data_IF_940898283010
#
_entry.id   IF_940898283010
#
_cell.length_a   1.000
_cell.length_b   1.000
_cell.length_c   1.000
_cell.angle_alpha   90.00
_cell.angle_beta   90.00
_cell.angle_gamma   90.00
#
_symmetry.space_group_name_H-M   'P 1'
#
loop_
_entity.id
_entity.type
_entity.pdbx_description
1 polymer ?
#
# COMPACT_ATOMS: atom_id res chain seq x y z
N UNK A 1 15.51 21.32 -5.45
CA UNK A 1 16.25 21.38 -4.23
C UNK A 1 15.59 21.43 -3.00
N UNK A 2 16.41 20.78 -2.31
CA UNK A 2 15.49 20.29 -0.84
C UNK A 2 16.12 20.91 0.59
N UNK A 3 15.42 22.02 0.76
CA UNK A 3 15.78 23.02 1.85
C UNK A 3 16.01 21.77 3.38
N UNK A 4 17.74 22.38 3.60
CA UNK A 4 17.96 21.74 4.92
C UNK A 4 18.20 23.17 5.91
N UNK A 5 18.20 22.43 7.27
CA UNK A 5 18.39 23.26 8.40
C UNK A 5 18.93 22.75 9.67
N UNK A 6 19.30 23.94 10.32
CA UNK A 6 20.33 23.30 11.87
C UNK A 6 19.63 22.25 12.19
N UNK A 7 18.09 22.60 13.00
CA UNK A 7 17.40 21.99 13.71
C UNK A 7 15.80 22.41 13.73
N UNK A 8 15.04 21.36 14.27
CA UNK A 8 13.49 22.10 14.09
C UNK A 8 13.11 23.06 14.36
N UNK A 9 14.16 23.12 15.82
CA UNK A 9 14.44 25.06 16.23
C UNK A 9 14.78 26.12 15.43
N UNK A 10 15.98 25.84 14.81
CA UNK A 10 16.52 26.61 14.14
C UNK A 10 15.78 26.36 12.93
N UNK A 11 14.82 27.00 12.53
CA UNK A 11 14.51 27.08 11.17
C UNK A 11 14.94 27.85 10.10
N UNK A 12 16.43 29.06 10.41
CA UNK A 12 17.00 29.11 8.90
C UNK A 12 17.05 27.92 8.21
N UNK A 13 17.55 28.33 6.91
CA UNK A 13 17.93 27.17 5.77
C UNK A 13 19.49 27.88 5.66
N UNK A 14 20.16 26.49 6.06
CA UNK A 14 22.01 26.86 6.35
C UNK A 14 22.16 25.80 4.74
N UNK A 15 21.62 25.18 4.38
CA UNK A 15 22.15 24.33 2.92
C UNK A 15 21.01 23.50 2.57
N UNK A 16 20.98 23.29 1.30
CA UNK A 16 20.55 22.52 0.81
C UNK A 16 20.44 21.06 -0.03
N UNK A 17 19.79 20.36 -0.06
CA UNK A 17 20.30 19.26 -1.09
C UNK A 17 19.62 19.66 -2.81
N UNK A 18 20.61 19.09 -3.88
CA UNK A 18 19.93 19.67 -5.26
C UNK A 18 18.56 18.39 -5.89
N UNK A 19 18.30 17.23 -5.28
CA UNK A 19 17.17 16.55 -5.40
C UNK A 19 17.07 15.69 -4.22
N UNK A 20 16.09 15.04 -4.35
CA UNK A 20 16.01 13.35 -3.49
C UNK A 20 16.43 12.60 -3.33
N UNK A 21 17.30 11.96 -4.39
CA UNK A 21 18.38 11.36 -4.49
C UNK A 21 19.82 11.55 -3.67
N UNK A 22 19.96 12.74 -3.60
CA UNK A 22 21.08 13.15 -2.74
C UNK A 22 20.50 13.88 -1.04
N UNK A 23 19.73 13.55 -0.52
CA UNK A 23 19.39 13.49 0.60
C UNK A 23 18.94 11.79 1.12
N UNK A 24 18.56 11.20 0.11
CA UNK A 24 18.86 9.71 0.20
C UNK A 24 20.29 9.46 0.48
N UNK A 25 21.31 9.50 -0.23
CA UNK A 25 22.41 9.39 0.07
C UNK A 25 23.10 9.89 1.54
N UNK A 26 22.58 10.96 1.61
CA UNK A 26 23.07 11.83 3.24
C UNK A 26 22.25 10.64 4.23
N UNK A 27 21.16 10.19 4.19
CA UNK A 27 20.34 9.53 4.80
C UNK A 27 21.12 7.83 5.35
N UNK A 28 22.11 7.19 3.95
CA UNK A 28 22.30 5.51 3.98
C UNK A 28 23.94 5.76 4.77
N UNK A 29 24.01 7.47 4.44
CA UNK A 29 25.86 7.08 4.55
C UNK A 29 26.37 8.73 4.90
N UNK A 30 25.49 9.10 6.24
CA UNK A 30 25.87 10.76 6.95
C UNK A 30 27.36 10.14 7.08
N UNK A 31 27.98 11.77 7.75
CA UNK A 31 29.32 11.47 8.71
C UNK A 31 28.64 10.81 10.12
N UNK A 32 29.95 10.06 10.32
CA UNK A 32 30.11 9.17 11.50
C UNK A 32 29.56 10.11 13.28
N UNK A 33 29.56 10.87 13.18
CA UNK A 33 29.25 11.77 14.29
C UNK A 33 27.84 11.46 14.42
N UNK A 34 26.92 12.14 13.12
CA UNK A 34 25.22 12.25 12.60
C UNK A 34 25.19 10.30 13.12
N UNK A 35 25.78 9.74 12.48
CA UNK A 35 25.36 7.80 13.10
C UNK A 35 25.68 7.84 14.72
N UNK A 36 26.41 8.20 15.36
CA UNK A 36 26.47 7.89 16.38
C UNK A 36 25.37 8.60 17.42
N UNK A 37 24.97 10.02 17.05
CA UNK A 37 23.84 10.57 17.42
C UNK A 37 22.18 10.06 17.48
N UNK A 38 22.08 9.35 15.87
CA UNK A 38 21.12 9.16 15.86
C UNK A 38 21.24 7.54 16.66
N UNK A 39 22.14 6.81 16.68
CA UNK A 39 22.11 5.22 17.19
C UNK A 39 21.86 5.32 18.99
N UNK A 40 22.65 7.10 19.55
CA UNK A 40 22.09 7.05 20.57
C UNK A 40 20.97 7.17 20.93
N UNK A 41 20.26 8.09 20.66
CA UNK A 41 18.80 8.80 19.91
C UNK A 41 18.06 7.47 20.60
N UNK A 42 18.40 6.72 19.33
CA UNK A 42 17.38 5.12 19.37
C UNK A 42 17.60 3.83 20.09
N UNK A 43 18.67 4.40 21.22
CA UNK A 43 18.66 3.73 22.89
C UNK A 43 17.52 4.37 23.55
N UNK A 44 17.11 5.81 23.55
CA UNK A 44 16.29 6.38 24.61
C UNK A 44 14.72 5.74 24.29
N UNK A 45 14.16 6.34 25.44
CA UNK A 45 13.02 6.42 25.49
C UNK A 45 12.21 7.63 24.53
N UNK A 46 11.05 6.67 23.98
CA UNK A 46 10.45 7.97 22.89
C UNK A 46 10.12 9.04 23.49
N UNK A 47 9.48 8.88 24.31
CA UNK A 47 8.38 10.07 25.45
C UNK A 47 9.89 11.03 26.63
N UNK A 48 11.01 10.37 26.86
CA UNK A 48 12.26 11.07 27.77
C UNK A 48 12.51 12.46 26.97
N UNK A 49 13.11 13.34 27.75
CA UNK A 49 13.30 14.91 27.99
C UNK A 49 14.34 14.64 26.97
N UNK A 50 15.55 13.96 27.08
CA UNK A 50 16.43 13.67 26.09
C UNK A 50 16.47 13.82 24.69
N UNK A 51 15.52 12.49 24.75
CA UNK A 51 15.28 12.22 23.11
C UNK A 51 14.65 13.58 22.40
N UNK A 52 13.43 13.84 23.02
CA UNK A 52 12.77 15.12 22.92
C UNK A 52 13.83 16.09 22.58
N UNK A 53 14.61 16.48 23.39
CA UNK A 53 15.77 17.41 23.14
C UNK A 53 16.69 17.33 22.15
N UNK A 54 17.00 15.81 21.92
CA UNK A 54 18.38 15.73 20.59
C UNK A 54 17.26 15.91 19.51
N UNK A 55 16.45 15.51 19.27
CA UNK A 55 15.29 15.61 17.95
C UNK A 55 14.95 17.15 17.84
N UNK A 56 14.64 17.72 18.96
CA UNK A 56 14.29 19.56 18.53
C UNK A 56 15.32 20.35 18.09
N UNK A 57 16.51 20.26 19.16
CA UNK A 57 17.66 21.21 18.77
C UNK A 57 18.86 20.84 18.50
N UNK A 58 19.39 18.80 17.98
CA UNK A 58 20.56 18.96 17.23
C UNK A 58 20.47 18.06 15.93
N UNK A 59 19.52 17.33 16.10
CA UNK A 59 19.02 16.95 15.08
C UNK A 59 18.84 18.00 13.55
N UNK A 60 19.49 17.52 12.24
CA UNK A 60 19.20 18.84 11.22
C UNK A 60 18.07 18.05 10.74
N UNK A 61 17.52 19.17 9.69
CA UNK A 61 16.30 18.51 9.01
C UNK A 61 15.86 19.43 8.20
N UNK A 62 14.59 18.56 7.19
CA UNK A 62 14.65 19.17 5.47
C UNK A 62 12.84 19.30 5.88
N UNK A 63 12.19 19.98 4.54
CA UNK A 63 11.08 20.44 4.22
C UNK A 63 11.15 20.01 2.50
N UNK A 64 10.62 18.62 2.61
CA UNK A 64 10.92 17.31 1.18
C UNK A 64 9.75 18.45 0.30
N UNK A 65 8.52 18.87 0.39
CA UNK A 65 7.44 19.17 -0.63
C UNK A 65 7.45 20.62 -0.98
N UNK A 66 7.95 21.65 0.10
CA UNK A 66 8.26 22.82 -1.08
C UNK A 66 9.36 23.55 -0.51
N UNK A 67 9.70 24.54 -1.50
CA UNK A 67 10.79 25.36 -1.20
C UNK A 67 10.47 26.88 -0.36
N UNK A 68 11.58 27.77 -0.48
CA UNK A 68 10.97 29.00 1.21
C UNK A 68 12.13 29.69 0.70
N UNK A 69 11.45 30.98 0.64
CA UNK A 69 11.80 32.59 0.36
C UNK A 69 12.68 32.77 1.58
N UNK A 70 13.33 34.00 1.73
CA UNK A 70 14.10 34.86 2.85
C UNK A 70 14.56 33.32 3.88
N UNK A 71 15.59 32.42 3.23
CA UNK A 71 16.23 31.63 3.95
C UNK A 71 16.09 31.42 5.39
N UNK A 72 14.46 31.01 5.00
CA UNK A 72 13.78 30.96 6.55
C UNK A 72 12.30 29.65 6.38
N UNK A 73 12.67 28.60 7.02
CA UNK A 73 11.51 27.23 6.28
C UNK A 73 9.91 28.06 7.52
N UNK A 74 9.12 28.90 7.23
CA UNK A 74 7.95 28.92 7.79
C UNK A 74 6.80 28.78 7.00
N UNK A 75 5.29 28.21 6.65
CA UNK A 75 4.37 28.51 5.90
C UNK A 75 4.19 29.85 4.88
N UNK A 76 4.09 30.73 5.53
CA UNK A 76 3.98 32.66 5.49
C UNK A 76 5.46 32.40 4.10
N UNK A 77 6.10 31.73 4.11
CA UNK A 77 7.39 32.30 3.17
C UNK A 77 7.82 31.08 2.37
N UNK A 78 6.55 29.88 1.66
CA UNK A 78 6.70 29.36 0.52
C UNK A 78 6.89 30.14 -0.49
N UNK A 79 7.90 29.49 -1.33
CA UNK A 79 7.83 29.89 -3.12
C UNK A 79 7.21 29.15 -3.70
N UNK A 80 7.38 27.39 -3.95
CA UNK A 80 7.51 26.55 -4.97
C UNK A 80 7.21 25.29 -4.43
N UNK A 81 5.92 24.39 -5.21
CA UNK A 81 6.74 23.10 -4.79
C UNK A 81 8.05 22.81 -5.22
N UNK A 82 7.99 21.09 -4.99
CA UNK A 82 9.61 20.72 -5.19
C UNK A 82 9.28 19.50 -6.26
N UNK A 83 8.32 19.35 -6.69
CA UNK A 83 7.73 18.36 -7.16
C UNK A 83 7.39 16.88 -6.44
N UNK A 84 7.71 16.89 -5.66
CA UNK A 84 7.65 16.01 -4.17
C UNK A 84 6.53 15.86 -3.41
N UNK A 85 6.09 14.80 -2.91
CA UNK A 85 4.84 15.15 -1.76
C UNK A 85 5.39 14.21 -0.42
N UNK A 86 5.42 14.51 0.61
CA UNK A 86 5.93 13.85 1.72
C UNK A 86 4.76 13.22 2.57
N UNK A 87 4.73 12.00 2.68
CA UNK A 87 4.46 11.56 3.94
C UNK A 87 4.85 11.21 5.02
N UNK A 88 4.23 11.17 5.73
CA UNK A 88 4.39 10.75 7.55
C UNK A 88 3.81 9.24 7.68
N UNK A 89 4.60 8.31 7.94
CA UNK A 89 4.10 7.23 8.65
C UNK A 89 4.61 6.91 10.10
N UNK A 90 3.77 7.14 10.99
CA UNK A 90 3.82 6.81 12.30
C UNK A 90 3.71 5.57 12.76
N UNK A 91 4.03 4.83 13.35
CA UNK A 91 3.75 2.88 14.13
C UNK A 91 3.62 2.18 12.73
N UNK A 92 4.37 2.27 11.93
CA UNK A 92 4.07 1.10 10.81
C UNK A 92 5.72 1.41 10.07
N UNK A 93 6.30 0.38 9.38
CA UNK A 93 7.58 0.30 8.84
C UNK A 93 7.45 -0.51 7.26
N UNK A 94 8.33 -0.35 6.61
CA UNK A 94 7.64 -0.77 5.39
C UNK A 94 7.79 -2.41 5.58
N UNK A 95 7.96 -2.84 6.70
CA UNK A 95 7.62 -4.21 6.81
C UNK A 95 6.36 -4.51 6.95
N UNK A 96 5.11 -3.43 6.86
CA UNK A 96 4.04 -3.87 7.49
C UNK A 96 3.15 -3.48 6.64
N UNK A 97 3.57 -2.64 5.18
CA UNK A 97 2.99 -2.41 4.32
C UNK A 97 3.79 -2.69 2.71
N UNK A 98 2.62 -2.89 1.56
CA UNK A 98 3.27 -3.16 0.79
C UNK A 98 3.31 -1.71 -0.07
N UNK A 99 5.15 -0.83 -0.31
CA UNK A 99 5.42 0.16 -1.15
C UNK A 99 5.27 -0.05 -2.32
N UNK A 100 4.06 0.67 -2.98
CA UNK A 100 4.26 0.61 -4.14
C UNK A 100 5.36 1.58 -5.29
N UNK A 101 6.74 1.32 -5.11
CA UNK A 101 8.12 1.96 -5.91
C UNK A 101 8.01 1.97 -7.04
N UNK A 102 6.68 1.47 -8.02
CA UNK A 102 6.20 2.21 -9.57
C UNK A 102 5.96 4.02 -9.16
N UNK A 103 5.41 4.04 -7.76
CA UNK A 103 5.06 6.09 -7.37
C UNK A 103 5.85 6.33 -6.54
N UNK A 104 6.43 5.78 -5.17
CA UNK A 104 7.26 6.08 -4.31
C UNK A 104 8.59 5.88 -4.97
N UNK A 105 9.15 7.25 -4.93
CA UNK A 105 10.47 7.29 -5.47
C UNK A 105 11.43 7.38 -4.62
N UNK A 106 11.09 7.58 -2.73
CA UNK A 106 12.15 7.26 -1.74
C UNK A 106 11.13 6.92 -0.71
N UNK A 107 11.60 6.23 0.65
CA UNK A 107 11.57 6.02 1.55
C UNK A 107 12.77 5.84 2.36
N UNK A 108 12.36 6.12 4.04
CA UNK A 108 13.47 5.47 5.15
C UNK A 108 12.92 5.41 6.44
N UNK A 109 13.49 4.82 7.34
CA UNK A 109 13.13 4.85 8.49
C UNK A 109 13.02 6.26 9.33
N UNK A 110 11.71 6.51 10.45
CA UNK A 110 12.34 7.47 11.31
C UNK A 110 13.08 7.61 12.00
N UNK A 111 13.74 8.70 12.75
CA UNK A 111 14.36 8.16 13.25
C UNK A 111 14.80 7.58 15.13
N UNK A 112 13.32 7.20 15.46
CA UNK A 112 12.66 6.12 16.43
C UNK A 112 12.84 4.69 15.62
N UNK A 113 13.12 4.71 14.68
CA UNK A 113 13.00 3.65 13.83
C UNK A 113 11.27 2.42 13.54
N UNK A 114 10.56 3.67 14.46
CA UNK A 114 9.04 2.99 14.65
C UNK A 114 8.37 3.82 13.68
N UNK A 115 8.39 4.30 12.53
CA UNK A 115 7.74 4.75 11.18
C UNK A 115 8.74 4.83 10.42
N UNK A 116 8.31 5.48 9.14
CA UNK A 116 9.01 5.79 7.54
C UNK A 116 8.46 6.99 6.77
N UNK A 117 9.11 7.62 6.58
CA UNK A 117 8.87 8.48 6.04
C UNK A 117 8.94 8.29 4.18
N UNK A 118 8.05 8.47 3.72
CA UNK A 118 7.69 7.73 2.24
C UNK A 118 7.58 9.38 0.96
N UNK A 119 7.97 9.38 0.28
CA UNK A 119 8.31 10.40 -0.70
C UNK A 119 7.94 10.03 -2.29
N UNK A 120 7.18 10.70 -2.97
CA UNK A 120 5.85 10.53 -3.81
C UNK A 120 6.55 11.57 -5.29
N UNK A 121 6.79 11.66 -6.17
CA UNK A 121 6.61 12.49 -7.12
C UNK A 121 5.35 12.24 -7.64
N UNK A 122 5.39 14.20 -7.81
CA UNK A 122 3.92 14.81 -7.91
C UNK A 122 4.09 15.99 -8.37
N UNK A 123 2.94 16.17 -9.55
CA UNK A 123 2.55 17.27 -10.90
C UNK A 123 1.68 18.14 -10.05
N UNK A 124 1.89 19.32 -10.11
CA UNK A 124 0.73 20.45 -9.71
C UNK A 124 0.77 21.01 -8.31
N UNK A 125 1.28 20.18 -7.47
CA UNK A 125 1.04 20.31 -5.91
C UNK A 125 0.75 21.70 -5.91
N UNK A 126 -0.13 22.25 -4.60
CA UNK A 126 -0.37 23.67 -4.36
C UNK A 126 -0.22 23.64 -2.98
N UNK A 127 -0.12 24.58 -2.61
CA UNK A 127 -0.48 25.04 -1.28
C UNK A 127 -1.73 24.44 -0.19
N UNK A 128 -3.06 24.97 -1.36
CA UNK A 128 -4.19 24.75 -1.19
C UNK A 128 -4.71 23.18 -1.21
N UNK A 129 -4.16 22.28 -2.26
CA UNK A 129 -4.62 21.47 -2.47
C UNK A 129 -3.76 19.96 -1.41
N UNK A 130 -2.69 20.32 -1.11
CA UNK A 130 -1.85 20.05 -0.15
C UNK A 130 -2.62 18.69 0.58
N UNK A 131 -3.19 19.04 1.18
CA UNK A 131 -4.16 18.47 2.50
C UNK A 131 -5.04 17.32 1.29
N UNK A 132 -5.19 17.35 0.40
CA UNK A 132 -6.99 16.68 -0.25
C UNK A 132 -5.55 15.45 -1.20
N UNK A 133 -4.45 16.12 -1.69
CA UNK A 133 -3.15 15.64 -2.01
C UNK A 133 -3.12 14.65 -1.74
N UNK A 134 -2.75 14.53 -0.56
CA UNK A 134 -2.00 13.97 0.71
C UNK A 134 -2.78 12.77 0.54
N UNK A 135 -4.44 13.09 1.26
CA UNK A 135 -5.54 11.85 1.06
C UNK A 135 -5.42 11.20 0.29
N UNK A 136 -5.70 11.52 -0.89
CA UNK A 136 -6.12 10.90 -2.30
C UNK A 136 -5.22 10.00 -2.02
N UNK A 137 -3.56 10.61 -2.18
CA UNK A 137 -2.30 9.60 -2.89
C UNK A 137 -2.13 8.61 -1.93
N UNK A 138 -2.06 8.90 -0.25
CA UNK A 138 -1.88 8.09 0.37
C UNK A 138 -3.62 7.16 0.55
N UNK A 139 -4.55 7.10 0.02
CA UNK A 139 -5.29 6.23 -0.31
C UNK A 139 -4.96 5.21 -1.74
N UNK A 140 -4.83 6.21 -2.65
CA UNK A 140 -4.05 5.33 -3.80
C UNK A 140 -3.22 4.01 -3.70
N UNK A 141 -2.31 5.00 -2.85
CA UNK A 141 -1.62 3.84 -2.60
C UNK A 141 -1.65 3.05 -1.34
N UNK A 142 -2.29 3.03 -0.37
CA UNK A 142 -3.02 2.23 0.69
C UNK A 142 -1.89 2.76 1.69
N UNK A 143 -1.07 3.83 1.81
CA UNK A 143 0.04 3.94 2.49
C UNK A 143 -0.91 4.68 3.84
N UNK A 144 -0.48 3.95 5.38
CA UNK A 144 -1.40 5.14 6.06
C UNK A 144 -0.63 6.08 6.28
N UNK A 145 -1.21 7.18 7.19
CA UNK A 145 -0.90 8.62 6.88
C UNK A 145 -1.83 9.00 8.37
N UNK A 146 -1.04 10.10 9.26
CA UNK A 146 -1.80 10.83 10.08
C UNK A 146 -1.58 12.12 9.37
N UNK A 147 -3.16 12.27 9.27
CA UNK A 147 -3.77 13.62 8.43
C UNK A 147 -3.46 14.78 9.49
N UNK A 148 -2.91 15.13 10.82
CA UNK A 148 -2.49 16.14 11.72
C UNK A 148 -0.62 16.31 11.03
N UNK A 149 -0.05 15.29 10.26
CA UNK A 149 1.40 15.20 9.70
C UNK A 149 1.17 16.45 8.23
N UNK A 150 0.01 16.61 8.00
CA UNK A 150 0.36 17.07 6.70
C UNK A 150 0.17 19.08 7.24
N UNK A 151 1.39 19.21 6.67
CA UNK A 151 1.85 20.44 6.66
C UNK A 151 2.62 21.31 5.36
N UNK A 152 2.41 22.27 4.87
CA UNK A 152 3.00 23.19 4.01
C UNK A 152 4.50 23.04 4.27
N UNK A 153 5.09 23.52 5.66
CA UNK A 153 6.24 23.85 6.41
C UNK A 153 6.79 22.37 7.27
N UNK A 154 6.41 21.08 6.73
CA UNK A 154 6.56 19.77 7.33
C UNK A 154 8.20 19.06 7.46
N UNK A 155 8.48 19.61 8.50
CA UNK A 155 10.29 19.07 8.68
C UNK A 155 9.55 17.48 9.13
N UNK A 156 10.88 16.81 8.57
CA UNK A 156 11.45 15.73 8.59
C UNK A 156 12.64 15.85 9.48
N UNK A 157 13.53 15.02 10.04
CA UNK A 157 14.63 14.87 10.76
C UNK A 157 15.74 14.09 9.68
N UNK A 158 16.77 14.95 9.82
CA UNK A 158 17.74 13.64 8.70
C UNK A 158 17.91 12.60 9.48
N UNK A 159 17.61 10.92 9.28
CA UNK A 159 17.90 10.03 9.96
C UNK A 159 19.11 9.50 9.72
N UNK A 160 19.11 7.92 10.35
CA UNK A 160 20.61 7.01 9.64
C UNK A 160 19.48 5.72 9.06
N UNK A 161 20.02 5.74 8.30
CA UNK A 161 19.22 4.19 7.56
C UNK A 161 19.66 3.69 6.20
N UNK A 162 20.46 2.87 6.51
CA UNK A 162 21.42 1.94 5.81
C UNK A 162 20.38 1.20 4.49
N UNK A 163 19.54 0.87 4.99
CA UNK A 163 18.27 0.54 3.67
C UNK A 163 17.22 1.57 3.15
N UNK A 164 17.65 2.74 3.38
CA UNK A 164 16.79 3.71 2.84
C UNK A 164 16.78 3.75 1.27
N UNK A 165 15.81 3.81 0.92
CA UNK A 165 15.42 3.58 -1.01
C UNK A 165 15.22 4.42 -1.74
N UNK A 166 15.69 4.62 -2.79
CA UNK A 166 15.72 5.60 -3.80
C UNK A 166 15.66 5.14 -5.22
N UNK A 167 14.29 5.70 -5.74
CA UNK A 167 14.72 5.53 -7.89
C UNK A 167 14.07 6.59 -8.01
N UNK A 168 14.52 7.33 -9.31
CA UNK A 168 14.04 8.32 -9.97
C UNK A 168 13.48 7.68 -11.33
N UNK A 169 13.35 6.18 -11.51
CA UNK A 169 12.71 5.94 -12.32
C UNK A 169 10.67 5.63 -11.81
N UNK A 170 10.17 6.81 -11.08
CA UNK A 170 8.96 5.89 -10.79
C UNK A 170 8.34 7.50 -11.79
N UNK A 171 6.72 7.15 -11.43
CA UNK A 171 5.70 7.22 -12.24
C UNK A 171 5.24 9.10 -11.45
N UNK A 172 5.05 10.10 -12.38
CA UNK A 172 5.00 11.06 -11.58
C UNK A 172 3.18 11.23 -11.15
N UNK A 173 2.78 11.26 -10.19
CA UNK A 173 1.09 11.72 -10.42
C UNK A 173 0.61 12.95 -10.26
N UNK A 174 0.04 13.21 -11.62
CA UNK A 174 -1.10 14.73 -11.91
C UNK A 174 -1.80 14.80 -10.66
N UNK A 175 -1.52 15.74 -10.04
CA UNK A 175 -2.39 15.96 -8.78
C UNK A 175 -3.77 16.63 -9.15
N UNK A 176 -4.29 17.11 -10.40
CA UNK A 176 -5.08 17.37 -10.98
C UNK A 176 -6.17 16.08 -11.62
N UNK A 177 -5.20 14.85 -11.52
CA UNK A 177 -6.28 14.02 -12.12
C UNK A 177 -6.72 12.83 -10.91
N UNK A 178 -6.25 13.58 -9.53
CA UNK A 178 -6.53 12.67 -8.45
C UNK A 178 -7.45 13.43 -7.27
N UNK A 179 -7.82 15.02 -7.62
CA UNK A 179 -8.93 15.76 -7.01
C UNK A 179 -9.91 15.83 -7.61
N UNK A 180 -11.07 15.90 -7.09
CA UNK A 180 -12.51 16.25 -7.93
C UNK A 180 -12.48 17.42 -8.75
N UNK A 181 -13.30 16.98 -9.72
CA UNK A 181 -13.44 18.80 -9.95
C UNK A 181 -14.66 19.66 -9.43
N UNK A 182 -14.72 20.64 -10.05
CA UNK A 182 -15.21 21.58 -8.86
C UNK A 182 -16.57 22.00 -9.89
N UNK A 183 -16.94 20.78 -10.12
CA UNK A 183 -18.18 20.70 -10.70
C UNK A 183 -18.88 19.72 -9.40
N UNK A 184 -20.14 20.60 -9.21
CA UNK A 184 -21.11 20.69 -8.08
C UNK A 184 -21.00 18.44 -7.24
N UNK A 185 -21.09 18.71 -6.21
CA UNK A 185 -21.33 17.62 -5.03
C UNK A 185 -22.04 16.57 -5.40
N UNK A 186 -21.04 15.55 -6.29
CA UNK A 186 -21.77 14.52 -6.54
C UNK A 186 -21.57 13.81 -5.15
N UNK A 187 -22.66 13.70 -4.24
CA UNK A 187 -22.98 13.00 -3.07
C UNK A 187 -22.34 12.08 -2.60
N UNK A 188 -21.38 12.24 -1.43
CA UNK A 188 -20.35 10.81 -0.66
C UNK A 188 -21.08 9.25 -1.36
N UNK A 189 -20.69 9.15 -2.45
CA UNK A 189 -20.65 7.49 -2.55
C UNK A 189 -19.47 7.19 -1.68
N UNK A 190 -19.20 6.60 -0.33
CA UNK A 190 -18.03 6.35 0.44
C UNK A 190 -17.69 4.48 -0.18
N UNK A 191 -16.91 5.18 -1.09
CA UNK A 191 -15.81 4.25 -2.22
C UNK A 191 -15.23 3.05 -0.83
N UNK A 192 -16.09 2.07 -0.65
CA UNK A 192 -15.37 1.22 0.47
C UNK A 192 -14.44 0.39 -0.99
N UNK A 193 -13.29 0.51 -1.05
CA UNK A 193 -12.16 -0.78 -1.13
C UNK A 193 -12.57 -2.34 -0.81
N UNK A 194 -13.47 -2.25 0.18
CA UNK A 194 -13.95 -3.78 0.54
C UNK A 194 -15.52 -3.55 -0.06
N UNK A 195 -15.68 -3.10 -1.40
CA UNK A 195 -17.35 -3.53 -2.04
C UNK A 195 -17.69 -5.15 -1.10
N UNK A 196 -18.65 -5.11 0.05
CA UNK A 196 -19.44 -6.32 0.47
C UNK A 196 -20.70 -5.41 0.01
N UNK A 197 -21.41 -5.99 -0.83
CA UNK A 197 -22.69 -6.55 -1.46
C UNK A 197 -22.40 -7.92 -1.05
N UNK A 198 -22.79 -8.63 0.21
CA UNK A 198 -24.25 -9.59 0.40
C UNK A 198 -24.94 -9.51 0.75
N UNK A 199 -25.52 -7.94 0.15
CA UNK A 199 -27.13 -7.93 -0.05
C UNK A 199 -27.74 -9.59 -0.39
N UNK A 200 -28.77 -10.03 0.61
CA UNK A 200 -29.21 -11.28 0.67
C UNK A 200 -30.25 -11.16 -0.26
N UNK A 201 -30.45 -10.13 -0.81
CA UNK A 201 -31.17 -9.87 -2.06
C UNK A 201 -30.34 -9.53 -3.18
N UNK A 202 -30.61 -10.82 -4.04
CA UNK A 202 -30.01 -10.53 -5.56
C UNK A 202 -30.13 -9.27 -6.71
N UNK A 203 -30.06 -8.02 -5.85
CA UNK A 203 -30.26 -7.19 -6.34
C UNK A 203 -28.75 -6.58 -6.45
N UNK A 204 -27.94 -7.22 -7.54
CA UNK A 204 -27.77 -5.91 -9.14
C UNK A 204 -27.41 -4.77 -8.82
N UNK A 205 -26.13 -4.18 -8.62
CA UNK A 205 -25.19 -3.11 -8.02
C UNK A 205 -25.89 -1.35 -8.79
N UNK A 206 -25.93 -0.60 -8.05
CA UNK A 206 -25.67 0.90 -8.86
C UNK A 206 -24.61 1.19 -8.69
N UNK A 207 -24.29 2.39 -10.36
CA UNK A 207 -23.82 3.03 -9.65
C UNK A 207 -23.59 4.34 -11.14
N UNK A 208 -23.74 5.43 -11.43
CA UNK A 208 -23.94 6.70 -11.80
C UNK A 208 -24.96 6.89 -13.31
N UNK A 209 -25.52 5.68 -13.41
CA UNK A 209 -26.54 5.52 -14.47
C UNK A 209 -28.26 5.13 -14.43
N UNK A 210 -28.18 5.09 -12.67
CA UNK A 210 -29.57 4.52 -12.82
C UNK A 210 -30.01 2.97 -13.05
N UNK A 211 -28.92 2.02 -13.75
CA UNK A 211 -29.46 1.28 -14.16
C UNK A 211 -28.27 -0.39 -12.95
N UNK A 212 -28.69 -1.02 -13.46
CA UNK A 212 -27.80 -2.09 -12.35
C UNK A 212 -27.25 -3.26 -13.37
N UNK A 213 -26.45 -3.62 -12.89
CA UNK A 213 -24.49 -4.56 -13.47
C UNK A 213 -23.68 -4.78 -12.90
N UNK A 214 -23.68 -6.59 -13.11
CA UNK A 214 -22.79 -7.37 -11.63
C UNK A 214 -21.41 -6.95 -12.11
N UNK A 215 -20.51 -6.67 -11.12
CA UNK A 215 -19.30 -6.56 -12.08
C UNK A 215 -18.37 -8.28 -11.13
N UNK A 216 -18.72 -8.78 -10.17
CA UNK A 216 -18.51 -10.13 -9.99
C UNK A 216 -19.19 -10.80 -9.26
N UNK A 217 -18.79 -12.60 -9.53
CA UNK A 217 -20.27 -13.08 -8.92
C UNK A 217 -19.42 -13.87 -7.75
N UNK A 218 -19.00 -13.25 -6.49
CA UNK A 218 -18.26 -13.38 -5.23
C UNK A 218 -19.43 -14.04 -4.42
N UNK A 219 -20.71 -13.56 -4.19
CA UNK A 219 -21.83 -14.05 -3.49
C UNK A 219 -22.49 -15.42 -3.98
N UNK A 220 -22.30 -15.35 -5.09
CA UNK A 220 -22.84 -16.96 -5.73
C UNK A 220 -22.27 -17.86 -5.55
N UNK A 221 -20.77 -18.04 -4.85
CA UNK A 221 -19.81 -19.11 -4.74
C UNK A 221 -19.66 -18.73 -3.22
N UNK A 222 -19.98 -18.24 -2.67
CA UNK A 222 -20.04 -18.21 -1.15
C UNK A 222 -21.40 -18.25 -0.56
N UNK A 223 -22.60 -18.32 -1.38
CA UNK A 223 -23.75 -19.22 -0.81
C UNK A 223 -23.61 -20.27 -0.56
N UNK A 224 -23.13 -21.72 -1.53
CA UNK A 224 -22.82 -22.90 -1.01
C UNK A 224 -22.08 -23.30 0.07
N UNK A 225 -21.29 -22.49 0.55
CA UNK A 225 -20.05 -22.33 1.53
C UNK A 225 -20.58 -22.10 2.96
N UNK A 226 -20.63 -23.52 3.70
CA UNK A 226 -20.65 -23.17 4.92
C UNK A 226 -19.39 -22.51 5.66
N UNK A 227 -19.98 -21.60 5.50
CA UNK A 227 -18.45 -20.20 6.34
C UNK A 227 -19.25 -19.89 7.99
N UNK A 228 -18.30 -20.78 8.88
CA UNK A 228 -18.43 -20.16 10.39
C UNK A 228 -17.84 -19.38 10.71
N UNK A 229 -17.79 -17.96 10.91
CA UNK A 229 -17.47 -17.15 11.73
C UNK A 229 -16.58 -17.42 13.08
N UNK A 230 -15.40 -16.36 13.40
CA UNK A 230 -14.64 -16.49 14.39
C UNK A 230 -15.98 -15.48 15.49
N UNK A 231 -15.27 -15.10 17.06
CA UNK A 231 -15.46 -14.61 17.96
C UNK A 231 -15.61 -13.09 17.33
N UNK A 232 -14.80 -12.87 15.85
CA UNK A 232 -14.59 -11.29 15.56
C UNK A 232 -15.13 -11.31 14.60
N UNK A 233 -16.17 -12.10 13.50
CA UNK A 233 -16.73 -12.04 12.94
C UNK A 233 -15.73 -12.46 11.17
N UNK A 234 -15.04 -13.21 11.65
CA UNK A 234 -13.55 -13.46 10.51
C UNK A 234 -13.98 -15.05 10.11
N UNK A 235 -13.57 -15.31 9.27
CA UNK A 235 -13.24 -16.44 8.32
C UNK A 235 -11.94 -16.38 7.48
N UNK A 236 -11.12 -17.29 7.56
CA UNK A 236 -10.22 -17.50 6.65
C UNK A 236 -10.35 -19.07 5.85
N UNK A 237 -10.42 -18.69 4.86
CA UNK A 237 -10.48 -19.94 3.82
C UNK A 237 -9.10 -20.82 4.01
N UNK A 238 -8.02 -20.26 4.52
CA UNK A 238 -6.48 -20.54 4.28
C UNK A 238 -5.30 -19.72 2.75
N UNK A 239 -4.70 -19.64 3.12
CA UNK A 239 -3.21 -19.47 2.33
C UNK A 239 -3.83 -20.65 0.20
N UNK A 240 -4.25 -21.71 0.98
CA UNK A 240 -4.14 -22.74 -0.31
C UNK A 240 -5.54 -22.75 -1.27
N UNK A 241 -6.58 -22.48 -0.30
CA UNK A 241 -7.88 -22.88 -0.67
C UNK A 241 -8.83 -21.53 -0.91
N UNK A 242 -8.04 -20.45 -1.45
CA UNK A 242 -8.48 -18.69 -1.61
C UNK A 242 -9.69 -19.60 -2.76
N UNK A 243 -11.02 -18.86 -2.56
CA UNK A 243 -11.84 -18.74 -3.42
C UNK A 243 -11.91 -18.29 -4.56
N UNK A 244 -11.69 -18.59 -6.13
CA UNK A 244 -11.54 -18.38 -7.20
C UNK A 244 -13.07 -17.44 -7.63
N UNK A 245 -12.89 -16.40 -8.09
CA UNK A 245 -13.90 -15.53 -8.44
C UNK A 245 -14.02 -14.58 -9.87
N UNK A 246 -15.11 -14.18 -10.54
CA UNK A 246 -14.63 -13.42 -11.65
C UNK A 246 -14.71 -11.68 -11.30
N UNK A 247 -14.27 -11.16 -11.68
CA UNK A 247 -14.29 -10.01 -11.43
C UNK A 247 -14.08 -9.19 -12.87
N UNK A 248 -14.87 -8.00 -12.87
CA UNK A 248 -14.74 -6.76 -14.48
C UNK A 248 -13.67 -5.91 -13.66
N UNK A 249 -12.43 -6.04 -14.06
CA UNK A 249 -11.28 -5.03 -14.09
C UNK A 249 -11.08 -3.89 -15.01
N UNK A 250 -11.27 -2.47 -14.10
CA UNK A 250 -11.43 -1.67 -15.17
C UNK A 250 -10.30 -0.71 -14.61
N UNK A 251 -8.95 -0.45 -15.41
CA UNK A 251 -7.99 0.17 -15.14
C UNK A 251 -8.09 1.70 -14.71
N UNK A 252 -7.30 2.13 -13.35
CA UNK A 252 -7.47 3.17 -12.64
C UNK A 252 -6.86 4.44 -13.78
N UNK A 253 -5.51 4.20 -14.44
CA UNK A 253 -4.87 5.17 -15.20
C UNK A 253 -5.16 5.28 -16.68
N UNK A 254 -5.11 6.68 -17.24
CA UNK A 254 -5.43 6.32 -18.81
C UNK A 254 -4.57 5.45 -19.64
N UNK A 255 -5.38 5.25 -20.53
CA UNK A 255 -4.50 3.97 -21.93
C UNK A 255 -4.30 4.13 -22.70
N UNK A 256 -3.52 4.45 -23.07
CA UNK A 256 -2.93 5.43 -24.38
C UNK A 256 -3.15 4.33 -25.64
N UNK A 257 -2.85 5.58 -26.50
CA UNK A 257 -2.51 4.43 -27.77
C UNK A 257 -2.13 2.73 -27.93
N UNK A 258 -2.70 1.91 -29.12
CA UNK A 258 -1.83 0.75 -29.00
C UNK A 258 -2.68 -0.66 -28.13
N UNK A 259 -3.35 -0.16 -26.66
CA UNK A 259 -3.68 -1.29 -25.94
C UNK A 259 -5.80 -0.96 -25.77
N UNK A 260 -5.93 0.24 -25.56
CA UNK A 260 -7.35 0.60 -25.76
C UNK A 260 -8.28 -0.40 -25.85
N UNK A 261 -8.56 -1.09 -27.45
CA UNK A 261 -8.97 -2.04 -28.32
C UNK A 261 -9.19 -3.08 -27.35
N UNK A 262 -8.18 -3.63 -26.75
CA UNK A 262 -8.00 -5.16 -26.07
C UNK A 262 -8.24 -4.88 -25.00
N UNK A 263 -8.12 -3.98 -24.21
CA UNK A 263 -8.60 -3.89 -22.56
C UNK A 263 -10.18 -3.61 -22.56
N UNK A 264 -10.78 -2.39 -23.56
CA UNK A 264 -12.04 -2.47 -23.90
C UNK A 264 -13.08 -3.64 -23.88
N UNK A 265 -11.69 -4.21 -24.48
CA UNK A 265 -12.69 -5.77 -25.14
C UNK A 265 -12.44 -6.50 -23.65
N UNK A 266 -11.75 -6.34 -23.02
CA UNK A 266 -11.70 -7.19 -21.84
C UNK A 266 -12.50 -7.17 -20.97
N UNK A 267 -12.70 -5.89 -20.69
CA UNK A 267 -13.70 -5.12 -19.70
C UNK A 267 -15.26 -5.89 -20.39
N UNK A 268 -15.08 -5.52 -21.49
CA UNK A 268 -16.34 -5.81 -22.05
C UNK A 268 -16.81 -7.81 -22.24
N UNK A 269 -15.44 -8.15 -22.61
CA UNK A 269 -15.87 -9.97 -22.38
C UNK A 269 -16.63 -10.45 -20.95
N UNK A 270 -15.85 -9.73 -20.18
CA UNK A 270 -16.43 -10.25 -18.36
C UNK A 270 -17.67 -9.47 -18.25
N UNK A 271 -17.84 -8.72 -18.00
CA UNK A 271 -19.17 -7.38 -18.26
C UNK A 271 -20.59 -8.39 -18.99
N UNK A 272 -20.10 -8.34 -19.53
CA UNK A 272 -21.15 -9.54 -20.65
C UNK A 272 -21.66 -10.49 -20.42
N UNK A 273 -20.71 -11.46 -20.28
CA UNK A 273 -20.81 -12.35 -19.80
C UNK A 273 -21.34 -12.86 -17.98
N UNK A 274 -20.99 -12.01 -17.46
CA UNK A 274 -21.51 -11.91 -15.94
C UNK A 274 -22.97 -11.27 -15.91
N UNK A 275 -23.21 -10.38 -17.30
CA UNK A 275 -24.51 -9.85 -16.94
C UNK A 275 -25.41 -10.54 -18.48
N UNK A 276 -25.41 -11.39 -18.70
CA UNK A 276 -26.06 -12.72 -19.73
C UNK A 276 -27.11 -11.99 -20.43
N UNK A 277 -28.42 -11.19 -19.40
CA UNK A 277 -29.59 -11.39 -19.76
C UNK A 277 -30.01 -9.57 -19.68
N UNK A 278 -28.68 -8.46 -19.34
CA UNK A 278 -28.92 -7.47 -19.42
C UNK A 278 -29.05 -6.48 -20.78
N UNK A 279 -29.35 -5.55 -21.32
CA UNK A 279 -30.10 -4.77 -22.04
C UNK A 279 -28.63 -4.85 -22.70
N UNK A 280 -28.43 -4.35 -23.93
CA UNK A 280 -27.26 -4.24 -24.82
C UNK A 280 -26.71 -3.11 -24.53
N UNK A 281 -28.63 -1.99 -24.69
CA UNK A 281 -28.07 -0.18 -24.63
C UNK A 281 -27.49 -0.45 -23.66
N UNK A 282 -28.10 -0.63 -21.96
CA UNK A 282 -27.11 -0.53 -21.19
C UNK A 282 -25.42 -0.79 -20.77
N UNK A 283 -25.23 -1.90 -21.26
CA UNK A 283 -23.55 -2.37 -21.62
C UNK A 283 -22.62 -1.27 -22.32
N UNK A 284 -23.78 -0.93 -23.48
CA UNK A 284 -23.08 0.08 -24.30
C UNK A 284 -22.74 1.38 -23.63
N UNK A 285 -23.76 2.20 -22.95
CA UNK A 285 -23.63 2.72 -22.06
C UNK A 285 -22.46 2.62 -20.82
N UNK A 286 -22.52 2.02 -20.45
CA UNK A 286 -21.22 1.81 -19.42
C UNK A 286 -19.97 1.70 -20.14
N UNK A 287 -19.71 0.78 -21.17
CA UNK A 287 -18.16 0.90 -21.91
C UNK A 287 -18.08 2.45 -22.56
N UNK A 288 -19.27 3.43 -23.19
CA UNK A 288 -19.17 4.36 -23.40
C UNK A 288 -18.62 5.40 -22.37
N UNK A 289 -19.15 5.20 -20.68
CA UNK A 289 -18.26 6.23 -19.94
C UNK A 289 -17.25 5.36 -19.68
N UNK A 290 -16.70 4.41 -19.69
CA UNK A 290 -15.49 3.60 -19.33
C UNK A 290 -14.67 4.23 -20.16
N UNK A 291 -14.91 4.46 -21.57
CA UNK A 291 -13.79 4.56 -22.82
C UNK A 291 -13.57 6.33 -22.31
N UNK A 292 -14.41 7.02 -21.86
CA UNK A 292 -14.40 8.27 -21.71
C UNK A 292 -13.77 8.64 -20.82
N UNK A 293 -13.80 8.36 -19.44
CA UNK A 293 -12.83 7.90 -18.18
C UNK A 293 -11.28 7.28 -18.07
N UNK A 294 -11.22 6.48 -19.15
CA UNK A 294 -9.86 5.54 -18.95
C UNK A 294 -9.21 5.76 -20.43
N UNK A 295 -9.53 6.18 -21.54
CA UNK A 295 -8.99 5.92 -22.90
C UNK A 295 -8.44 6.85 -23.35
N UNK A 296 -7.13 7.43 -23.60
CA UNK A 296 -6.61 8.16 -24.08
C UNK A 296 -5.91 7.77 -25.55
N UNK A 297 -6.27 8.73 -26.58
CA UNK A 297 -7.35 9.54 -27.03
C UNK A 297 -8.41 8.40 -26.80
N UNK A 298 -9.79 8.42 -26.57
CA UNK A 298 -10.72 8.18 -26.26
C UNK A 298 -10.80 7.60 -27.94
N UNK A 299 -11.85 5.99 -27.84
CA UNK A 299 -12.63 5.56 -28.97
C UNK A 299 -13.15 5.67 -29.64
N UNK A 300 -13.63 5.62 -30.93
CA UNK A 300 -14.81 6.45 -32.03
C UNK A 300 -15.79 5.46 -30.94
N UNK A 301 -17.55 5.93 -31.22
CA UNK A 301 -18.55 5.42 -30.39
C UNK A 301 -18.77 4.31 -31.41
N UNK A 302 -18.29 4.69 -32.46
CA UNK A 302 -18.61 3.04 -33.67
C UNK A 302 -17.23 2.29 -33.58
N UNK A 303 -16.13 2.02 -32.69
CA UNK A 303 -15.22 1.13 -32.28
C UNK A 303 -15.73 0.67 -30.85
N UNK A 304 -16.58 1.46 -29.83
CA UNK A 304 -16.66 1.13 -28.83
C UNK A 304 -18.00 0.23 -29.23
N UNK A 305 -19.07 0.55 -30.43
CA UNK A 305 -20.19 -0.45 -30.81
C UNK A 305 -19.51 -1.36 -31.05
N UNK A 306 -18.97 -1.77 -32.07
CA UNK A 306 -18.15 -2.85 -32.92
C UNK A 306 -17.66 -3.72 -31.68
N UNK A 307 -17.09 -3.57 -30.77
CA UNK A 307 -16.53 -4.23 -29.93
C UNK A 307 -17.57 -5.29 -29.18
N UNK A 308 -19.06 -4.21 -28.69
CA UNK A 308 -19.61 -5.06 -27.60
C UNK A 308 -20.36 -5.61 -28.78
N UNK A 309 -20.82 -5.37 -30.19
CA UNK A 309 -21.47 -6.28 -30.87
C UNK A 309 -21.64 -7.36 -30.80
N UNK A 310 -19.55 -7.52 -31.24
CA UNK A 310 -19.53 -9.08 -31.11
C UNK A 310 -18.78 -10.10 -29.89
N UNK A 311 -18.53 -9.30 -28.96
CA UNK A 311 -19.07 -10.05 -27.60
C UNK A 311 -20.46 -10.06 -27.39
N UNK A 312 -21.45 -9.09 -27.23
CA UNK A 312 -22.35 -9.54 -26.92
C UNK A 312 -23.21 -10.71 -27.64
N UNK A 313 -22.90 -10.67 -29.05
CA UNK A 313 -23.60 -12.02 -29.97
C UNK A 313 -23.38 -13.31 -28.87
N UNK A 314 -21.76 -13.56 -28.54
CA UNK A 314 -21.66 -14.80 -27.77
C UNK A 314 -21.32 -14.79 -26.45
N UNK A 315 -22.39 -14.06 -25.56
CA UNK A 315 -22.21 -14.45 -24.12
C UNK A 315 -23.32 -15.60 -23.58
N UNK A 316 -24.04 -16.02 -24.72
CA UNK A 316 -25.04 -17.32 -23.60
C UNK A 316 -23.26 -18.53 -23.50
N UNK A 317 -22.59 -18.22 -24.23
CA UNK A 317 -22.02 -19.33 -24.73
C UNK A 317 -20.94 -19.46 -24.00
N UNK A 318 -20.57 -18.23 -23.47
CA UNK A 318 -19.35 -17.87 -22.81
C UNK A 318 -19.50 -18.23 -21.39
N UNK A 319 -18.95 -18.74 -20.32
CA UNK A 319 -18.56 -18.50 -18.78
C UNK A 319 -17.74 -17.05 -18.21
N UNK A 320 -17.80 -16.64 -17.38
CA UNK A 320 -16.54 -15.65 -16.51
C UNK A 320 -15.62 -16.07 -16.36
N UNK A 321 -14.60 -15.20 -16.99
CA UNK A 321 -13.28 -15.65 -16.11
C UNK A 321 -12.76 -15.98 -14.55
N UNK A 322 -12.21 -16.72 -13.92
CA UNK A 322 -11.94 -16.76 -12.57
C UNK A 322 -10.86 -15.94 -12.71
N UNK A 323 -10.77 -14.64 -12.60
CA UNK A 323 -9.97 -14.08 -12.56
C UNK A 323 -9.23 -12.94 -11.08
N UNK A 324 -9.74 -13.60 -9.74
CA UNK A 324 -10.02 -12.84 -8.49
C UNK A 324 -9.89 -14.00 -7.94
N UNK A 325 -9.35 -13.86 -6.50
CA UNK A 325 -9.18 -14.60 -5.46
C UNK A 325 -9.63 -14.18 -4.14
N UNK A 326 -10.44 -14.68 -3.26
CA UNK A 326 -10.66 -14.59 -1.92
C UNK A 326 -10.77 -15.31 -1.02
N UNK A 327 -9.85 -14.57 0.01
CA UNK A 327 -9.04 -15.32 1.15
C UNK A 327 -9.95 -15.22 2.68
N UNK A 328 -10.31 -14.23 2.84
CA UNK A 328 -10.49 -13.50 4.14
C UNK A 328 -12.05 -13.20 3.72
N UNK A 329 -12.79 -13.66 4.76
CA UNK A 329 -14.61 -13.31 4.43
C UNK A 329 -15.04 -12.84 6.29
N UNK A 330 -16.00 -12.05 6.03
CA UNK A 330 -16.27 -11.20 7.01
C UNK A 330 -17.76 -11.07 7.47
N UNK A 331 -18.26 -11.66 8.73
CA UNK A 331 -19.72 -11.44 9.02
C UNK A 331 -20.49 -9.77 8.96
N UNK A 332 -21.07 -9.77 7.88
CA UNK A 332 -21.57 -8.21 7.86
C UNK A 332 -22.24 -7.98 8.73
N UNK A 333 -23.01 -8.96 9.75
CA UNK A 333 -23.91 -8.16 10.88
C UNK A 333 -23.10 -7.72 11.73
N UNK A 334 -21.69 -7.71 12.05
CA UNK A 334 -20.55 -7.11 12.89
C UNK A 334 -20.20 -5.43 12.08
N UNK A 335 -20.33 -5.17 10.89
CA UNK A 335 -20.41 -3.88 10.55
C UNK A 335 -18.65 -3.73 10.41
N UNK A 336 -17.93 -4.60 10.10
CA UNK A 336 -16.74 -3.98 10.57
C UNK A 336 -15.84 -3.33 9.65
N UNK A 337 -15.55 -2.26 9.97
CA UNK A 337 -14.41 -0.73 9.24
C UNK A 337 -13.20 -1.58 8.94
N UNK A 338 -13.16 -0.80 7.44
CA UNK A 338 -11.52 -1.48 6.97
C UNK A 338 -10.63 -1.57 7.81
N UNK A 339 -10.02 -0.80 8.58
CA UNK A 339 -9.17 -0.84 9.67
C UNK A 339 -9.37 -2.25 10.18
N UNK A 340 -10.47 -2.74 11.17
CA UNK A 340 -10.55 -4.15 11.51
C UNK A 340 -10.53 -4.92 11.02
N UNK A 341 -10.81 -5.00 9.59
CA UNK A 341 -10.78 -5.86 8.81
C UNK A 341 -9.50 -6.52 8.07
N UNK A 342 -8.74 -5.09 8.06
CA UNK A 342 -6.84 -5.21 7.51
C UNK A 342 -6.91 -5.63 8.95
N UNK A 343 -6.87 -5.27 10.39
CA UNK A 343 -5.92 -5.57 11.69
C UNK A 343 -6.00 -7.37 11.17
N UNK A 344 -7.93 -8.04 11.39
CA UNK A 344 -7.95 -9.42 11.32
C UNK A 344 -6.75 -10.05 10.08
N UNK A 345 -6.60 -9.55 9.34
CA UNK A 345 -6.06 -10.19 7.84
C UNK A 345 -4.71 -10.30 8.65
N UNK A 346 -4.19 -8.83 8.88
CA UNK A 346 -2.53 -8.98 9.76
C UNK A 346 -2.31 -9.82 10.42
N UNK A 347 -3.02 -10.09 11.38
CA UNK A 347 -3.25 -10.99 12.56
C UNK A 347 -2.48 -12.29 12.14
N UNK A 348 -3.42 -12.72 11.03
CA UNK A 348 -3.29 -14.45 10.55
C UNK A 348 -2.65 -14.32 9.40
N UNK A 349 -2.62 -13.27 8.90
CA UNK A 349 -1.12 -13.49 8.21
C UNK A 349 0.33 -13.66 8.52
N UNK A 350 0.40 -13.26 9.34
CA UNK A 350 2.02 -12.86 10.29
C UNK A 350 1.93 -14.39 11.05
N UNK A 351 0.61 -14.80 11.42
CA UNK A 351 0.62 -16.09 12.38
C UNK A 351 1.23 -17.01 11.14
N UNK A 352 1.18 -16.82 9.76
CA UNK A 352 0.96 -18.30 8.52
C UNK A 352 2.84 -17.73 8.73
N UNK A 353 3.53 -16.49 8.27
CA UNK A 353 4.56 -16.09 8.40
C UNK A 353 5.39 -16.90 9.14
N UNK A 354 5.23 -16.76 10.85
CA UNK A 354 5.31 -17.19 12.23
C UNK A 354 5.69 -18.85 11.98
N UNK A 355 4.69 -19.64 11.50
CA UNK A 355 4.03 -21.20 11.50
C UNK A 355 5.33 -21.56 10.12
N UNK A 356 5.27 -20.92 9.47
CA UNK A 356 6.03 -21.29 7.79
C UNK A 356 7.68 -21.35 8.97
N UNK A 357 7.98 -19.80 9.26
CA UNK A 357 9.25 -19.81 10.05
C UNK A 357 9.89 -21.33 10.97
N UNK A 358 8.79 -21.51 11.91
CA UNK A 358 8.97 -22.26 12.59
C UNK A 358 8.97 -23.52 12.43
N UNK A 359 8.38 -23.91 11.06
CA UNK A 359 8.51 -25.27 10.21
C UNK A 359 9.70 -25.50 9.61
N UNK A 360 10.38 -24.17 8.94
CA UNK A 360 11.55 -24.02 8.11
C UNK A 360 12.54 -24.73 9.46
N UNK A 361 12.65 -24.15 10.31
CA UNK A 361 13.68 -24.07 10.89
C UNK A 361 13.51 -25.52 12.32
N UNK A 362 12.57 -26.33 12.31
CA UNK A 362 12.15 -27.14 12.63
C UNK A 362 12.68 -28.27 11.99
N UNK A 363 12.41 -28.22 10.62
CA UNK A 363 13.48 -29.25 10.07
C UNK A 363 14.36 -28.84 9.57
N UNK A 364 15.21 -27.93 9.77
CA UNK A 364 16.76 -28.22 9.85
C UNK A 364 17.54 -28.52 11.09
N UNK A 365 16.54 -28.51 12.13
CA UNK A 365 17.17 -28.92 13.41
C UNK A 365 16.87 -30.18 13.71
N UNK A 366 15.97 -30.93 12.80
CA UNK A 366 15.66 -32.26 12.80
C UNK A 366 16.46 -32.73 11.49
N UNK A 367 16.76 -32.58 10.34
CA UNK A 367 18.11 -32.67 9.65
C UNK A 367 19.50 -32.41 10.64
N UNK A 368 20.18 -32.13 11.38
CA UNK A 368 20.94 -31.57 11.98
C UNK A 368 22.36 -32.20 11.88
N UNK A 369 23.44 -32.11 10.61
CA UNK A 369 24.31 -32.64 10.55
C UNK A 369 25.73 -32.80 11.52
N UNK A 370 25.57 -33.69 12.99
CA UNK A 370 26.63 -33.37 13.84
C UNK A 370 27.72 -33.42 13.46
N UNK A 371 28.30 -33.89 12.80
CA UNK A 371 29.54 -34.45 11.91
C UNK A 371 30.12 -32.92 11.11
N UNK A 372 29.16 -32.73 10.40
CA UNK A 372 29.56 -31.38 9.49
C UNK A 372 29.96 -29.96 10.59
N UNK A 373 28.86 -29.74 11.27
CA UNK A 373 28.24 -28.49 11.76
C UNK A 373 28.68 -28.45 12.98
N UNK A 374 28.52 -29.42 13.86
CA UNK A 374 29.15 -29.40 15.15
C UNK A 374 27.69 -29.93 16.23
N UNK A 375 27.84 -28.83 17.22
CA UNK A 375 26.79 -28.56 18.77
C UNK A 375 25.56 -27.66 17.84
N UNK A 376 24.74 -28.00 18.08
CA UNK A 376 23.72 -27.59 17.31
C UNK A 376 23.28 -26.29 18.45
N UNK A 377 23.75 -25.30 17.84
CA UNK A 377 23.53 -23.75 18.92
C UNK A 377 22.58 -23.26 17.80
N UNK A 378 22.33 -21.81 18.39
CA UNK A 378 21.76 -21.07 17.55
C UNK A 378 22.44 -20.11 16.71
N UNK A 379 24.03 -19.50 16.79
CA UNK A 379 24.60 -19.14 16.08
C UNK A 379 24.80 -19.97 14.96
N UNK A 380 24.80 -21.20 15.21
CA UNK A 380 25.29 -22.37 14.18
C UNK A 380 24.05 -22.60 12.83
N UNK A 381 23.14 -22.39 13.46
CA UNK A 381 21.79 -22.55 12.82
C UNK A 381 21.88 -21.17 11.86
N UNK A 382 21.96 -19.87 12.44
CA UNK A 382 22.26 -18.62 11.76
C UNK A 382 23.07 -19.19 10.33
N UNK A 383 24.11 -19.85 10.58
CA UNK A 383 25.16 -19.97 9.63
C UNK A 383 24.25 -21.00 8.40
N UNK A 384 23.48 -21.88 9.14
CA UNK A 384 23.30 -23.01 7.85
C UNK A 384 22.32 -22.01 7.31
N UNK A 385 21.01 -21.57 8.04
CA UNK A 385 20.04 -20.96 7.51
C UNK A 385 19.84 -19.72 6.76
N UNK A 386 21.05 -18.75 7.08
CA UNK A 386 21.00 -17.25 6.84
C UNK A 386 20.00 -16.45 7.58
N UNK A 387 19.31 -17.09 8.76
CA UNK A 387 18.55 -16.39 9.52
C UNK A 387 18.99 -15.22 10.50
N UNK A 388 17.98 -14.22 10.66
CA UNK A 388 18.12 -13.05 11.73
C UNK A 388 18.82 -13.93 12.68
N UNK A 389 19.61 -13.43 14.23
CA UNK A 389 19.60 -14.59 14.92
C UNK A 389 18.68 -14.24 16.33
N UNK A 390 17.82 -13.19 16.18
CA UNK A 390 16.69 -12.75 16.87
C UNK A 390 15.62 -13.86 16.73
N UNK A 391 15.23 -13.75 15.72
CA UNK A 391 14.50 -14.81 14.69
C UNK A 391 14.21 -16.36 15.43
N UNK A 392 15.71 -16.76 14.72
CA UNK A 392 16.13 -18.33 15.94
C UNK A 392 15.64 -18.59 17.21
N UNK A 393 16.78 -16.99 18.24
CA UNK A 393 16.48 -17.33 19.73
C UNK A 393 15.60 -17.24 19.58
N UNK A 394 14.02 -16.42 19.37
CA UNK A 394 12.87 -16.48 19.58
C UNK A 394 12.22 -18.22 19.75
N UNK A 395 12.55 -18.84 18.66
CA UNK A 395 11.57 -19.94 18.68
C UNK A 395 12.55 -21.10 18.78
N UNK A 396 13.74 -21.03 19.32
CA UNK A 396 14.94 -22.00 19.63
C UNK A 396 14.55 -23.02 20.76
N UNK A 397 14.39 -22.27 21.99
CA UNK A 397 13.86 -22.75 23.30
C UNK A 397 13.11 -23.79 22.75
N UNK A 398 11.56 -23.24 22.29
CA UNK A 398 10.32 -23.90 21.78
C UNK A 398 10.45 -25.24 21.26
N UNK A 399 11.41 -25.06 19.60
CA UNK A 399 11.68 -26.10 18.75
C UNK A 399 12.13 -27.12 19.75
N UNK A 400 13.34 -26.61 20.33
CA UNK A 400 14.23 -28.20 20.91
C UNK A 400 13.57 -28.90 21.91
N UNK A 401 12.45 -28.23 22.57
CA UNK A 401 11.65 -29.12 23.89
C UNK A 401 11.19 -30.05 22.80
N UNK A 402 10.41 -29.39 21.23
CA UNK A 402 9.67 -30.33 20.54
C UNK A 402 10.74 -31.76 20.00
N UNK A 403 11.97 -31.58 20.14
CA UNK A 403 13.12 -32.77 19.34
C UNK A 403 13.49 -33.09 20.36
N UNK A 404 13.16 -32.95 21.46
CA UNK A 404 13.87 -33.50 22.81
C UNK A 404 13.08 -35.15 22.76
N UNK A 405 12.04 -35.43 22.64
CA UNK A 405 11.28 -36.66 22.74
C UNK A 405 11.70 -37.34 21.63
N UNK A 406 12.56 -37.51 20.61
CA UNK A 406 12.83 -38.16 19.46
C UNK A 406 14.12 -38.75 19.69
N UNK A 407 15.10 -37.73 20.53
CA UNK A 407 16.13 -38.32 20.50
C UNK A 407 16.46 -39.63 22.22
N UNK A 408 15.59 -40.44 22.55
CA UNK A 408 15.50 -41.18 23.33
C UNK A 408 14.41 -42.67 22.74
N UNK A 409 14.91 -42.55 21.46
CA UNK A 409 14.72 -43.48 20.72
C UNK A 409 15.85 -43.93 19.88
#
# INVERSE_FOLDING_TARGET
>A
MINKIESCKKRQITDSFQNIGDLVEFIKSPPSEHIQLVNHTRTLDRDSEEYKNIKINKMPAVSVGFNFTNGYVKGDNVSSPTGYLYIDVDGYTEEDFEINTTYVCAYWRSLSNTGVSIVVKVEGLTQENLKVATSKIAELLDIPYDNRAVSIDRLTVLTYDPNAYYNDNTEVIPIAEILPDNTEAIVNSTKSTHFNTINKDNLLGYECTGYKLRFNNLNELLQPLDIQFDENGFHDLGKDNKLKYAQVFIPFKAINTGQRESILKSIACQLVVLNKNAPKALTLKYLQTVNAKVMRPQLSSTEVNTTLNKVYKKRMDKQPILNASRRFIYDETRELTVTQKRSLNCIKMNKDRADKTKQELLEVMRNWDIIKYGKMTAQKIKEVTGRNKKTIDNYYSYLRKQLAPISSL
#
